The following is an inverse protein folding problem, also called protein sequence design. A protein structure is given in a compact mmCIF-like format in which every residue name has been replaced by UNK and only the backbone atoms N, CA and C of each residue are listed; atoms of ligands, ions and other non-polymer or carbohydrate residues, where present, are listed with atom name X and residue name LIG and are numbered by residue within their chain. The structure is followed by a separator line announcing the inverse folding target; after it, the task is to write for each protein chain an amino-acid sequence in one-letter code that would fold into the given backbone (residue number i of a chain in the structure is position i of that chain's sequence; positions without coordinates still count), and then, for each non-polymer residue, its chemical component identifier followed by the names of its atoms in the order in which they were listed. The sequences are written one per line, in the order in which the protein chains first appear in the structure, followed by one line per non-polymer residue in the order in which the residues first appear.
data_IF_193636354823
#
_entry.id   IF_193636354823
#
_cell.length_a   1.000
_cell.length_b   1.000
_cell.length_c   1.000
_cell.angle_alpha   90.00
_cell.angle_beta   90.00
_cell.angle_gamma   90.00
#
_symmetry.space_group_name_H-M   'P 1'
#
loop_
_entity.id
_entity.type
_entity.pdbx_description
1 polymer ?
#
# COMPACT_ATOMS: atom_id res chain seq x y z
N UNK A 1 5.12 -4.66 25.30
CA UNK A 1 6.42 -4.13 25.25
C UNK A 1 7.75 -4.71 26.16
N UNK A 2 7.33 -5.46 27.30
CA UNK A 2 8.59 -5.62 27.64
C UNK A 2 9.33 -6.67 27.17
N UNK A 3 9.39 -7.18 26.28
CA UNK A 3 10.53 -7.75 25.41
C UNK A 3 11.37 -7.43 23.79
N UNK A 4 10.62 -6.24 24.00
CA UNK A 4 11.58 -5.59 23.08
C UNK A 4 12.83 -4.64 23.28
N UNK A 5 12.60 -4.20 24.43
CA UNK A 5 13.89 -3.41 24.94
C UNK A 5 14.64 -3.19 24.72
N UNK A 6 15.68 -4.08 23.72
CA UNK A 6 17.15 -4.26 23.31
C UNK A 6 17.10 -4.58 21.60
N UNK A 7 16.05 -4.46 21.06
CA UNK A 7 16.14 -4.97 19.73
C UNK A 7 16.65 -3.41 18.70
N UNK A 8 17.39 -3.62 18.51
CA UNK A 8 17.85 -2.85 17.32
C UNK A 8 16.96 -2.69 16.21
N UNK A 9 15.95 -2.03 15.69
CA UNK A 9 14.72 -1.55 14.94
C UNK A 9 15.74 -1.78 13.32
N UNK A 10 16.67 -1.17 13.04
CA UNK A 10 17.14 -0.99 11.65
C UNK A 10 17.82 -2.18 11.48
N UNK A 11 18.34 -3.17 12.47
CA UNK A 11 18.97 -4.69 12.04
C UNK A 11 18.09 -5.15 11.81
N UNK A 12 16.90 -5.83 12.45
CA UNK A 12 15.28 -6.33 12.32
C UNK A 12 15.16 -5.79 10.88
N UNK A 13 15.11 -4.38 10.52
CA UNK A 13 14.13 -4.32 9.66
C UNK A 13 15.34 -4.28 7.93
N UNK A 14 16.20 -4.87 8.27
CA UNK A 14 17.14 -5.11 7.19
C UNK A 14 17.29 -6.53 7.18
N UNK A 15 16.71 -7.60 8.20
CA UNK A 15 16.62 -9.13 8.23
C UNK A 15 15.42 -8.91 7.25
N UNK A 16 13.91 -8.18 7.98
CA UNK A 16 13.00 -8.70 7.10
C UNK A 16 12.88 -8.03 5.78
N UNK A 17 13.39 -7.67 5.55
CA UNK A 17 13.72 -6.61 3.87
C UNK A 17 14.64 -8.29 3.35
N UNK A 18 15.18 -8.82 3.90
CA UNK A 18 15.86 -9.73 3.35
C UNK A 18 15.62 -11.22 2.60
N UNK A 19 14.29 -11.67 4.21
CA UNK A 19 13.57 -12.39 4.09
C UNK A 19 12.66 -12.26 2.86
N UNK A 20 11.48 -11.04 2.98
CA UNK A 20 10.99 -10.76 2.17
C UNK A 20 11.15 -10.80 0.72
N UNK A 21 12.51 -10.35 -0.03
CA UNK A 21 13.19 -10.05 -0.92
C UNK A 21 13.34 -12.05 -1.69
N UNK A 22 13.82 -12.86 -0.42
CA UNK A 22 13.95 -13.98 -0.86
C UNK A 22 12.46 -14.81 -1.01
N UNK A 23 11.36 -14.59 -0.04
CA UNK A 23 10.37 -15.36 -0.09
C UNK A 23 9.66 -14.80 -1.83
N UNK A 24 9.87 -13.40 -1.89
CA UNK A 24 9.06 -12.62 -3.46
C UNK A 24 10.34 -13.52 -4.27
N UNK A 25 11.22 -13.39 -4.49
CA UNK A 25 11.79 -14.00 -5.65
C UNK A 25 11.26 -15.43 -5.85
N UNK A 26 11.43 -16.47 -4.64
CA UNK A 26 11.18 -17.66 -4.83
C UNK A 26 9.42 -17.81 -5.34
N UNK A 27 8.79 -17.33 -4.75
CA UNK A 27 7.37 -17.10 -4.65
C UNK A 27 6.88 -16.49 -6.59
N UNK A 28 8.04 -15.59 -7.46
CA UNK A 28 7.75 -15.16 -8.86
C UNK A 28 8.34 -16.81 -9.49
N UNK A 29 9.45 -16.97 -9.04
CA UNK A 29 9.78 -18.26 -9.92
C UNK A 29 8.92 -19.53 -9.55
N UNK A 30 8.53 -19.63 -8.64
CA UNK A 30 7.48 -20.88 -8.60
C UNK A 30 6.21 -20.49 -9.40
N UNK A 31 5.46 -18.97 -9.50
CA UNK A 31 4.83 -18.72 -10.65
C UNK A 31 4.50 -18.84 -11.67
N UNK A 32 6.16 -18.46 -12.36
CA UNK A 32 6.38 -18.09 -13.32
C UNK A 32 6.99 -19.72 -13.87
N UNK A 33 7.23 -20.94 -13.11
CA UNK A 33 7.47 -22.17 -13.67
C UNK A 33 5.83 -23.16 -13.43
N UNK A 34 5.42 -22.44 -13.47
CA UNK A 34 3.66 -22.89 -13.44
C UNK A 34 4.05 -23.51 -11.71
N UNK A 35 4.05 -23.58 -10.68
CA UNK A 35 4.29 -24.47 -9.49
C UNK A 35 3.34 -24.05 -8.70
N UNK A 36 2.61 -22.66 -8.71
CA UNK A 36 1.70 -21.75 -8.14
C UNK A 36 1.16 -21.62 -8.64
N UNK A 37 -0.07 -21.49 -9.17
CA UNK A 37 -1.38 -20.95 -9.83
C UNK A 37 -0.94 -19.48 -9.91
N UNK A 38 -0.88 -18.80 -11.11
CA UNK A 38 -1.00 -17.23 -11.40
C UNK A 38 -2.62 -16.71 -11.79
N UNK A 39 -3.11 -16.56 -10.73
CA UNK A 39 -4.50 -15.81 -11.27
C UNK A 39 -4.38 -15.03 -12.22
N UNK A 40 -4.99 -15.25 -13.08
CA UNK A 40 -4.72 -14.28 -14.67
C UNK A 40 -6.56 -14.09 -14.41
N UNK A 41 -7.05 -12.74 -13.49
CA UNK A 41 -8.00 -12.40 -13.41
C UNK A 41 -8.34 -11.15 -14.83
N UNK A 42 -9.11 -11.40 -15.18
CA UNK A 42 -9.83 -10.34 -16.13
C UNK A 42 -10.38 -9.52 -15.69
N UNK A 43 -10.08 -8.24 -15.66
CA UNK A 43 -10.27 -7.17 -14.73
C UNK A 43 -10.34 -6.25 -16.05
N UNK A 44 -12.15 -6.24 -15.77
CA UNK A 44 -12.77 -5.27 -16.95
C UNK A 44 -12.25 -4.78 -18.52
N UNK A 45 -12.25 -6.25 -19.33
CA UNK A 45 -11.89 -5.90 -20.64
C UNK A 45 -10.31 -5.53 -21.06
N UNK A 46 -9.35 -5.56 -19.89
CA UNK A 46 -8.40 -4.91 -20.03
C UNK A 46 -7.32 -5.48 -19.96
N UNK A 47 -7.44 -7.01 -20.35
CA UNK A 47 -6.51 -8.04 -20.44
C UNK A 47 -6.09 -9.12 -19.37
N UNK A 48 -4.85 -9.54 -19.95
CA UNK A 48 -4.61 -10.50 -18.69
C UNK A 48 -3.92 -9.31 -17.30
N UNK A 49 -4.31 -10.24 -16.37
CA UNK A 49 -3.58 -9.59 -15.31
C UNK A 49 -2.96 -10.61 -14.55
N UNK A 50 -1.35 -10.75 -14.31
CA UNK A 50 -0.93 -11.32 -13.28
C UNK A 50 -0.79 -11.45 -11.90
N UNK A 51 -0.46 -12.43 -10.87
CA UNK A 51 -0.61 -12.06 -9.52
C UNK A 51 0.14 -12.76 -8.68
N UNK A 52 1.52 -13.30 -9.59
CA UNK A 52 2.75 -13.79 -9.23
C UNK A 52 2.53 -14.74 -8.22
N UNK A 53 1.64 -15.96 -7.73
CA UNK A 53 1.14 -16.49 -7.23
C UNK A 53 0.47 -15.88 -5.73
N UNK A 54 0.23 -14.42 -5.73
CA UNK A 54 -0.53 -14.20 -4.51
C UNK A 54 -2.44 -14.29 -5.04
N UNK A 55 -3.05 -14.09 -4.32
CA UNK A 55 -4.83 -14.29 -4.08
C UNK A 55 -4.87 -13.38 -5.15
N UNK A 56 -4.32 -11.99 -5.25
CA UNK A 56 -4.64 -10.86 -5.76
C UNK A 56 -3.62 -9.98 -6.27
N UNK A 57 -3.58 -9.07 -7.81
CA UNK A 57 -2.72 -8.00 -8.38
C UNK A 57 -2.29 -7.40 -6.98
N UNK A 58 -3.23 -6.61 -6.66
CA UNK A 58 -3.02 -5.62 -5.27
C UNK A 58 -2.17 -6.20 -4.90
N UNK A 59 -2.01 -7.43 -3.58
CA UNK A 59 -1.57 -7.80 -2.96
C UNK A 59 0.26 -8.34 -3.24
N UNK A 60 0.60 -8.31 -4.48
CA UNK A 60 2.01 -8.36 -5.33
C UNK A 60 2.70 -7.17 -5.23
N UNK A 61 1.27 -5.84 -5.59
CA UNK A 61 1.69 -4.34 -5.67
C UNK A 61 2.17 -4.24 -4.32
N UNK A 62 1.52 -4.42 -3.06
CA UNK A 62 1.73 -3.74 -1.74
C UNK A 62 2.76 -4.97 -1.50
N UNK A 63 3.06 -6.05 -1.52
CA UNK A 63 4.73 -6.29 -1.45
C UNK A 63 5.52 -5.52 -2.17
N UNK A 64 5.62 -5.03 -3.08
CA UNK A 64 6.64 -4.30 -4.20
C UNK A 64 6.77 -3.17 -2.92
N UNK A 65 5.85 -2.58 -2.68
CA UNK A 65 5.28 -1.05 -2.48
C UNK A 65 6.16 -0.92 -0.99
N UNK A 66 5.91 -2.38 -0.18
CA UNK A 66 6.43 -1.98 1.37
C UNK A 66 7.63 -2.57 1.29
N UNK A 67 8.68 -3.50 -0.06
CA UNK A 67 10.05 -3.36 -0.12
C UNK A 67 10.40 -2.51 -0.56
N UNK A 68 10.04 -1.58 -1.37
CA UNK A 68 10.84 -0.26 -1.64
C UNK A 68 10.71 0.45 -0.71
N UNK A 69 9.91 0.72 0.23
CA UNK A 69 10.02 1.63 1.55
C UNK A 69 10.69 1.44 2.30
N UNK A 70 10.95 0.16 2.77
CA UNK A 70 12.12 -0.68 3.56
C UNK A 70 13.31 -0.02 3.03
N UNK A 71 13.68 -0.05 1.80
CA UNK A 71 14.69 -0.22 1.06
C UNK A 71 15.10 1.52 1.34
N UNK A 72 14.16 2.53 1.02
CA UNK A 72 14.37 3.76 1.03
C UNK A 72 14.46 4.34 2.56
N UNK A 73 14.06 3.17 3.73
CA UNK A 73 14.26 3.62 4.90
C UNK A 73 15.34 3.40 5.04
N UNK A 74 15.63 2.38 5.22
CA UNK A 74 17.08 1.49 5.33
C UNK A 74 18.15 2.36 4.95
N UNK A 75 17.88 2.66 3.25
CA UNK A 75 18.74 3.65 2.63
C UNK A 75 18.78 4.93 2.68
N UNK A 76 17.91 5.74 3.45
CA UNK A 76 17.49 6.98 3.61
C UNK A 76 18.76 8.58 3.32
N UNK A 77 19.85 8.27 3.78
CA UNK A 77 21.04 9.24 4.03
C UNK A 77 21.56 9.10 2.41
N UNK A 78 21.58 7.98 1.81
CA UNK A 78 22.21 7.74 0.18
C UNK A 78 21.36 7.81 -0.70
N UNK A 79 20.07 7.97 -0.35
CA UNK A 79 19.00 8.07 -1.55
C UNK A 79 19.52 9.14 -2.39
N UNK A 80 19.79 8.77 -3.66
CA UNK A 80 19.50 9.54 -4.89
C UNK A 80 19.04 9.72 -6.16
N UNK A 81 19.17 10.31 -6.94
CA UNK A 81 18.00 10.50 -8.16
C UNK A 81 17.56 8.90 -8.47
N UNK A 82 19.00 8.33 -8.79
CA UNK A 82 19.08 6.78 -9.30
C UNK A 82 17.83 5.91 -8.71
N UNK A 83 18.20 5.97 -7.27
CA UNK A 83 17.00 5.07 -6.65
C UNK A 83 15.55 5.53 -6.64
N UNK A 84 15.32 6.62 -7.30
CA UNK A 84 14.11 7.10 -7.23
C UNK A 84 13.74 6.99 -8.77
N UNK A 85 14.28 6.94 -9.86
CA UNK A 85 14.00 6.20 -10.99
C UNK A 85 13.99 4.98 -11.25
N UNK A 86 14.96 3.96 -10.20
CA UNK A 86 14.75 2.52 -10.71
C UNK A 86 13.42 2.45 -10.00
N UNK A 87 12.99 3.06 -8.56
CA UNK A 87 11.67 2.36 -7.70
C UNK A 87 10.41 2.76 -8.73
N UNK A 88 10.51 4.09 -9.59
CA UNK A 88 9.43 4.28 -10.49
C UNK A 88 9.11 3.66 -11.86
N UNK A 89 10.58 3.18 -12.23
CA UNK A 89 10.66 2.22 -13.38
C UNK A 89 10.27 0.72 -12.64
N UNK A 90 10.14 0.18 -11.64
CA UNK A 90 9.55 -0.51 -10.71
C UNK A 90 8.19 -0.77 -10.66
N UNK A 91 7.89 0.00 -10.11
CA UNK A 91 6.16 0.21 -9.92
C UNK A 91 5.75 0.74 -11.24
N UNK A 92 6.05 1.03 -12.30
CA UNK A 92 5.63 1.14 -13.74
C UNK A 92 5.66 -0.39 -14.28
N UNK A 93 7.13 -1.32 -14.22
CA UNK A 93 6.62 -2.05 -14.68
C UNK A 93 5.92 -3.41 -14.00
N UNK A 94 5.55 -3.12 -12.67
CA UNK A 94 5.25 -4.07 -11.74
C UNK A 94 3.28 -3.94 -12.12
N UNK A 95 3.19 -2.03 -12.35
CA UNK A 95 1.52 -1.50 -12.56
C UNK A 95 1.41 -2.06 -14.18
N UNK A 96 2.06 -2.41 -15.77
CA UNK A 96 1.97 -3.11 -16.40
C UNK A 96 1.74 -4.70 -16.23
N UNK A 97 1.97 -4.95 -15.37
CA UNK A 97 1.64 -6.83 -15.56
C UNK A 97 0.10 -6.90 -14.50
N UNK A 98 0.24 -6.09 -13.37
CA UNK A 98 -0.38 -6.46 -12.59
C UNK A 98 -1.71 -5.32 -12.63
N UNK A 99 -1.93 -4.53 -13.66
CA UNK A 99 -3.21 -2.93 -13.85
C UNK A 99 -3.71 -2.68 -11.97
N UNK A 100 -3.06 -2.71 -11.19
CA UNK A 100 -3.24 -2.68 -9.72
C UNK A 100 -2.86 -1.18 -9.82
N UNK A 101 -3.73 -0.38 -10.15
CA UNK A 101 -4.06 1.54 -9.73
C UNK A 101 -3.63 1.47 -8.85
N UNK A 102 -4.47 1.38 -7.36
CA UNK A 102 -4.36 1.46 -6.23
C UNK A 102 -3.03 1.34 -5.90
N UNK A 103 -2.31 0.00 -6.29
CA UNK A 103 -0.64 0.10 -5.92
C UNK A 103 0.48 1.20 -6.29
N UNK A 104 -0.32 1.76 -7.84
CA UNK A 104 0.80 2.50 -8.26
C UNK A 104 0.31 3.55 -8.29
N UNK A 105 -0.95 4.29 -7.28
CA UNK A 105 -0.92 5.35 -6.45
C UNK A 105 -0.02 5.49 -5.46
N UNK A 106 -0.31 4.49 -4.73
CA UNK A 106 0.52 4.35 -3.36
C UNK A 106 2.04 4.37 -3.95
N UNK A 107 2.95 3.84 -4.78
CA UNK A 107 4.06 3.90 -5.13
C UNK A 107 4.24 5.21 -5.60
N UNK A 108 3.60 6.08 -6.33
CA UNK A 108 4.22 7.48 -6.35
C UNK A 108 3.82 8.52 -4.96
N UNK A 109 2.90 8.01 -4.19
CA UNK A 109 2.84 8.60 -3.22
C UNK A 109 4.04 8.40 -2.01
N UNK A 110 4.47 7.03 -2.28
CA UNK A 110 5.91 6.91 -1.60
C UNK A 110 6.75 7.72 -1.90
N UNK A 111 7.55 7.80 -3.47
CA UNK A 111 8.18 8.20 -3.89
C UNK A 111 8.02 9.91 -3.89
N UNK A 112 6.77 10.55 -3.98
CA UNK A 112 6.89 11.83 -3.59
C UNK A 112 6.95 12.40 -1.79
N UNK A 113 6.44 11.42 -1.24
CA UNK A 113 6.67 11.61 0.53
C UNK A 113 8.57 11.64 0.69
N UNK A 114 9.20 10.92 -0.05
CA UNK A 114 10.24 10.66 0.63
C UNK A 114 10.90 11.80 -0.41
N UNK A 115 10.64 12.14 -1.15
CA UNK A 115 11.26 13.45 -2.01
C UNK A 115 11.28 14.50 -1.61
N UNK A 116 9.91 14.67 -0.65
CA UNK A 116 9.77 16.21 0.47
C UNK A 116 10.46 15.97 1.56
N UNK A 117 10.87 14.91 2.29
CA UNK A 117 11.94 14.39 2.85
C UNK A 117 12.84 14.88 2.81
N UNK A 118 13.52 14.49 1.76
CA UNK A 118 15.07 14.58 0.98
C UNK A 118 15.42 16.55 0.42
N UNK A 119 13.81 17.12 0.33
CA UNK A 119 14.04 18.69 0.33
C UNK A 119 14.34 19.25 1.64
N UNK A 120 13.00 19.00 2.23
CA UNK A 120 13.09 19.45 3.86
C UNK A 120 14.66 19.24 4.65
N UNK A 121 15.39 18.15 4.22
CA UNK A 121 16.65 18.17 4.74
C UNK A 121 17.42 19.22 4.52
N UNK A 122 17.52 19.52 3.31
CA UNK A 122 18.40 20.95 2.61
C UNK A 122 17.64 22.21 2.94
N UNK A 123 17.04 21.78 3.90
CA UNK A 123 15.91 23.30 4.55
C UNK A 123 16.59 23.80 5.77
N UNK A 124 17.63 22.71 6.65
CA UNK A 124 18.03 22.76 8.17
C UNK A 124 16.62 23.24 8.74
N UNK A 125 16.50 24.22 10.12
CA UNK A 125 16.28 24.15 11.01
C UNK A 125 14.59 24.41 10.90
N UNK A 126 14.50 24.86 9.44
CA UNK A 126 12.68 25.10 8.97
C UNK A 126 12.19 23.99 8.32
N UNK A 127 13.22 23.07 7.63
CA UNK A 127 12.79 21.35 7.16
C UNK A 127 12.26 20.81 8.81
N UNK A 128 13.39 20.85 9.70
CA UNK A 128 13.06 19.65 10.83
C UNK A 128 11.77 20.42 11.89
N UNK A 129 11.50 20.95 11.73
CA UNK A 129 9.92 22.21 12.17
C UNK A 129 8.70 21.59 11.38
N UNK A 130 8.86 21.91 10.23
CA UNK A 130 8.23 21.00 9.28
C UNK A 130 8.16 19.51 9.44
N UNK A 131 9.38 18.57 8.88
CA UNK A 131 8.82 16.98 9.85
C UNK A 131 8.06 16.85 11.12
N UNK A 132 8.71 17.54 12.02
CA UNK A 132 7.92 17.36 13.76
C UNK A 132 6.77 17.73 13.36
N UNK A 133 6.16 18.70 12.97
CA UNK A 133 4.58 18.94 12.31
C UNK A 133 3.91 18.28 11.79
N UNK A 134 4.50 17.65 11.00
CA UNK A 134 4.03 16.43 10.03
C UNK A 134 3.96 15.02 10.68
N UNK A 135 5.10 14.76 11.78
CA UNK A 135 4.92 13.36 12.23
C UNK A 135 4.12 13.59 13.37
N UNK A 136 3.34 14.70 14.08
CA UNK A 136 3.01 14.70 15.02
C UNK A 136 1.05 14.66 14.22
N UNK A 137 1.03 15.08 12.92
CA UNK A 137 -0.06 15.20 12.33
C UNK A 137 -0.26 13.83 12.08
N UNK A 138 0.79 12.83 11.47
CA UNK A 138 0.46 11.34 11.04
C UNK A 138 -0.68 10.81 11.81
N UNK A 139 -0.32 10.62 13.21
CA UNK A 139 -1.72 9.71 13.91
C UNK A 139 -3.04 10.46 14.18
N UNK A 140 -3.43 11.68 14.19
CA UNK A 140 -4.70 12.10 14.29
C UNK A 140 -5.08 12.36 12.89
N UNK A 141 -4.55 11.98 11.60
CA UNK A 141 -4.79 12.50 10.27
C UNK A 141 -5.29 10.50 10.01
N UNK A 142 -4.39 9.70 10.24
CA UNK A 142 -4.82 8.39 10.28
C UNK A 142 -6.37 7.94 10.77
N UNK A 143 -6.16 8.91 12.15
CA UNK A 143 -7.66 8.73 12.66
C UNK A 143 -9.20 8.74 11.89
N UNK A 144 -8.46 10.36 11.48
CA UNK A 144 -9.50 10.96 10.67
C UNK A 144 -9.68 10.20 8.85
N UNK A 145 -8.85 9.85 8.31
CA UNK A 145 -9.21 8.88 7.23
C UNK A 145 -9.87 7.43 7.70
N UNK A 146 -9.60 6.89 8.93
CA UNK A 146 -10.50 6.15 9.19
C UNK A 146 -11.64 6.12 9.25
N UNK A 147 -12.16 7.25 10.24
CA UNK A 147 -13.39 7.31 10.62
C UNK A 147 -14.36 7.84 9.52
N UNK A 148 -13.79 8.51 8.20
CA UNK A 148 -13.81 9.32 7.05
C UNK A 148 -14.21 7.90 6.33
N UNK A 149 -13.72 6.81 6.29
CA UNK A 149 -14.26 5.65 5.61
C UNK A 149 -15.44 5.00 5.80
N UNK A 150 -15.49 4.84 7.42
CA UNK A 150 -16.88 4.29 7.58
C UNK A 150 -17.69 5.36 7.51
N UNK A 151 -17.71 6.71 7.65
CA UNK A 151 -18.90 7.83 7.37
C UNK A 151 -19.26 7.39 6.03
N UNK A 152 -18.09 7.38 4.95
CA UNK A 152 -18.15 7.36 3.41
C UNK A 152 -18.82 6.26 2.84
N UNK A 153 -18.71 5.00 3.68
CA UNK A 153 -18.77 3.39 3.78
C UNK A 153 -20.76 3.22 4.55
N UNK A 154 -21.34 4.19 5.16
CA UNK A 154 -22.35 4.52 5.70
C UNK A 154 -23.33 5.19 4.54
N UNK A 155 -22.89 6.34 3.94
CA UNK A 155 -23.60 7.54 3.38
C UNK A 155 -23.53 6.93 1.85
N UNK A 156 -23.13 6.05 1.47
CA UNK A 156 -22.81 5.43 -0.13
C UNK A 156 -23.78 5.63 -0.59
N UNK A 157 -24.32 5.88 -1.92
CA UNK A 157 -25.29 6.06 -2.87
C UNK A 157 -24.73 5.83 -4.45
N UNK A 158 -24.75 4.51 -5.16
CA UNK A 158 -24.53 4.67 -5.71
C UNK A 158 -25.19 5.30 -7.53
N UNK A 159 -25.90 5.95 -7.31
CA UNK A 159 -26.86 7.48 -7.59
C UNK A 159 -25.82 8.51 -7.90
N UNK A 160 -25.30 8.26 -6.97
CA UNK A 160 -24.36 10.16 -6.81
C UNK A 160 -23.29 10.09 -7.71
N UNK A 161 -22.95 10.26 -8.75
CA UNK A 161 -21.79 10.58 -9.41
C UNK A 161 -20.63 10.35 -8.78
N UNK A 162 -20.71 11.66 -8.25
CA UNK A 162 -19.22 11.78 -7.10
C UNK A 162 -19.01 10.68 -6.14
N UNK A 163 -19.68 9.92 -5.32
CA UNK A 163 -19.62 8.87 -4.82
C UNK A 163 -19.35 7.37 -5.60
N UNK A 164 -20.04 7.69 -7.08
CA UNK A 164 -19.46 6.62 -7.93
C UNK A 164 -17.69 6.51 -8.47
N UNK A 165 -17.58 7.82 -8.87
CA UNK A 165 -16.12 8.48 -9.13
C UNK A 165 -15.41 7.75 -7.85
N UNK A 166 -15.23 8.14 -6.43
CA UNK A 166 -14.80 7.48 -5.45
C UNK A 166 -14.53 6.48 -5.40
N UNK A 167 -15.87 5.56 -5.31
CA UNK A 167 -15.47 4.00 -5.58
C UNK A 167 -15.12 3.79 -6.62
N UNK A 168 -14.86 3.41 -7.61
CA UNK A 168 -13.81 3.54 -9.17
C UNK A 168 -12.56 3.69 -8.79
N UNK A 169 -11.85 4.95 -7.96
CA UNK A 169 -10.89 5.24 -7.17
C UNK A 169 -10.28 4.77 -6.28
N UNK A 170 -11.18 3.97 -5.57
CA UNK A 170 -10.89 2.25 -4.48
C UNK A 170 -11.17 1.24 -4.95
N UNK A 171 -11.18 0.90 -6.33
CA UNK A 171 -11.55 -0.11 -6.72
C UNK A 171 -12.62 -0.66 -6.26
N UNK A 172 -13.74 -0.35 -5.66
CA UNK A 172 -14.92 -1.08 -5.75
C UNK A 172 -15.11 -0.90 -4.71
N UNK A 173 -14.23 -0.70 -3.39
CA UNK A 173 -14.21 -1.15 -2.07
C UNK A 173 -15.25 -0.31 -1.38
N UNK A 174 -15.85 0.99 -1.97
CA UNK A 174 -16.98 1.45 -0.70
C UNK A 174 -18.49 0.60 -1.40
N UNK A 175 -18.55 0.73 -2.25
CA UNK A 175 -19.78 -0.20 -2.50
C UNK A 175 -19.60 -1.56 -1.57
N UNK A 176 -19.10 -2.30 -1.32
CA UNK A 176 -18.82 -3.57 -1.10
C UNK A 176 -18.63 -3.18 0.09
N UNK A 177 -17.80 -2.28 1.26
CA UNK A 177 -18.20 -1.70 2.50
C UNK A 177 -19.90 -1.55 2.91
N UNK A 178 -20.41 -0.91 2.03
CA UNK A 178 -21.48 -0.56 2.01
C UNK A 178 -22.90 -1.77 2.33
N UNK A 179 -22.54 -2.25 1.25
CA UNK A 179 -23.65 -3.76 0.68
C UNK A 179 -22.79 -4.43 2.53
N UNK A 180 -21.77 -4.81 2.86
CA UNK A 180 -21.55 -5.36 4.01
C UNK A 180 -22.58 -4.57 5.31
N UNK A 181 -22.62 -3.35 5.58
CA UNK A 181 -22.77 -2.32 6.29
C UNK A 181 -24.40 -2.64 6.36
N UNK A 182 -25.17 -2.45 5.12
CA UNK A 182 -26.13 -2.99 4.89
C UNK A 182 -27.00 -4.40 5.44
N UNK A 183 -26.50 -5.40 5.05
CA UNK A 183 -26.61 -6.73 5.59
C UNK A 183 -26.12 -6.74 7.01
N UNK A 184 -25.21 -6.48 7.70
CA UNK A 184 -24.61 -6.74 8.90
C UNK A 184 -24.38 -5.77 10.30
N UNK A 185 -25.02 -4.54 9.49
CA UNK A 185 -24.76 -3.67 10.30
C UNK A 185 -23.44 -3.24 11.19
N UNK A 186 -23.63 -2.11 12.16
CA UNK A 186 -21.78 -2.14 12.61
C UNK A 186 -21.63 -2.82 14.20
N UNK A 187 -21.25 -3.73 14.31
CA UNK A 187 -20.84 -4.25 15.49
C UNK A 187 -19.26 -4.17 15.70
N UNK A 188 -18.82 -3.50 16.60
CA UNK A 188 -17.82 -3.22 17.28
C UNK A 188 -16.74 -4.77 18.05
N UNK A 189 -17.71 -5.29 18.28
CA UNK A 189 -16.89 -6.96 18.70
C UNK A 189 -17.24 -7.77 17.85
N UNK A 190 -17.52 -7.97 16.18
CA UNK A 190 -17.69 -8.48 15.18
C UNK A 190 -19.34 -9.17 15.60
N UNK A 191 -19.74 -9.72 14.55
CA UNK A 191 -20.96 -10.67 14.45
C UNK A 191 -20.38 -11.82 13.70
N UNK A 192 -21.14 -12.73 13.97
CA UNK A 192 -20.90 -14.17 13.44
C UNK A 192 -21.69 -14.30 12.18
N UNK A 193 -20.95 -14.51 11.57
CA UNK A 193 -21.19 -14.25 9.77
C UNK A 193 -21.91 -15.57 8.92
N UNK A 194 -21.21 -17.01 9.81
CA UNK A 194 -21.55 -17.79 9.50
C UNK A 194 -23.21 -18.70 9.86
N UNK A 195 -24.08 -17.78 9.14
CA UNK A 195 -25.51 -18.98 9.09
C UNK A 195 -26.07 -18.71 7.73
#
# INVERSE_FOLDING_TARGET
LLGAKNIDVYDLMKKVLFVRLICMTVLISASTAGIVGNFVKDQYDDGLTYSFGFQNPNDFMVNVFVNVALIFYLNYKKLNVLYFLLSAYAFYAVYCVTKSMTGMMLGVFLLVVFLFLKIFDRLGNVGNKIKQIISAAVVPTSLWCFIGTFIVSAVFDVNNRFMFTLDQLVSGRLKIQHQYWLNYGFSLLGKDICR
#
